data_IF_409174130883
#
_entry.id   IF_409174130883
#
_cell.length_a   1.000
_cell.length_b   1.000
_cell.length_c   1.000
_cell.angle_alpha   90.00
_cell.angle_beta   90.00
_cell.angle_gamma   90.00
#
_symmetry.space_group_name_H-M   'P 1'
#
loop_
_entity.id
_entity.type
_entity.pdbx_description
1 polymer ?
#
# COMPACT_ATOMS: atom_id res chain seq x y z
N UNK A 1 45.31 -23.97 -7.11
CA UNK A 1 45.79 -22.29 -7.03
C UNK A 1 45.11 -21.51 -8.12
N UNK A 2 45.86 -21.79 -9.30
CA UNK A 2 45.16 -21.36 -10.46
C UNK A 2 43.43 -21.21 -10.50
N UNK A 3 42.58 -21.98 -10.07
CA UNK A 3 41.54 -21.92 -9.88
C UNK A 3 40.95 -21.20 -9.03
N UNK A 4 41.59 -20.64 -7.68
CA UNK A 4 41.26 -19.74 -6.88
C UNK A 4 41.49 -18.54 -7.38
N UNK A 5 42.87 -18.11 -8.05
CA UNK A 5 43.10 -16.67 -8.84
C UNK A 5 41.91 -16.22 -9.49
N UNK A 6 41.43 -17.13 -10.33
CA UNK A 6 40.49 -16.93 -11.43
C UNK A 6 39.08 -16.38 -10.78
N UNK A 7 38.99 -17.26 -9.60
CA UNK A 7 37.67 -16.71 -8.99
C UNK A 7 37.98 -15.55 -8.27
N UNK A 8 38.93 -15.36 -7.59
CA UNK A 8 39.12 -14.26 -7.22
C UNK A 8 39.00 -12.90 -7.99
N UNK A 9 39.58 -12.76 -9.36
CA UNK A 9 39.85 -12.25 -10.23
C UNK A 9 38.38 -11.90 -10.85
N UNK A 10 37.50 -13.13 -11.32
CA UNK A 10 35.97 -12.94 -11.29
C UNK A 10 35.09 -12.26 -10.61
N UNK A 11 35.80 -12.06 -9.10
CA UNK A 11 34.62 -11.58 -7.60
C UNK A 11 34.97 -10.06 -7.47
N UNK A 12 36.30 -9.50 -8.64
CA UNK A 12 36.76 -8.20 -8.09
C UNK A 12 35.97 -7.25 -8.85
N UNK A 13 35.29 -7.52 -9.59
CA UNK A 13 34.47 -6.21 -10.32
C UNK A 13 32.65 -6.37 -9.76
N UNK A 14 32.72 -7.39 -9.04
CA UNK A 14 31.42 -7.45 -8.67
C UNK A 14 31.37 -6.95 -6.88
N UNK A 15 32.94 -7.07 -6.48
CA UNK A 15 33.05 -6.52 -5.07
C UNK A 15 33.21 -4.62 -5.48
N UNK A 16 34.06 -4.38 -6.40
CA UNK A 16 34.46 -2.79 -6.96
C UNK A 16 32.61 -2.08 -6.71
N UNK A 17 31.91 -2.93 -7.98
CA UNK A 17 30.66 -2.40 -8.14
C UNK A 17 29.68 -2.21 -6.51
N UNK A 18 29.70 -3.53 -6.06
CA UNK A 18 29.17 -2.95 -4.30
C UNK A 18 29.82 -2.03 -3.71
N UNK A 19 31.04 -1.89 -3.64
CA UNK A 19 31.69 -1.14 -2.85
C UNK A 19 31.10 0.97 -3.19
N UNK A 20 31.38 0.87 -4.69
CA UNK A 20 30.59 2.05 -4.79
C UNK A 20 29.32 2.03 -4.80
N UNK A 21 28.55 1.19 -5.07
CA UNK A 21 26.81 1.14 -4.47
C UNK A 21 26.50 1.64 -3.05
N UNK A 22 27.84 1.07 -2.05
CA UNK A 22 27.56 1.18 -0.55
C UNK A 22 27.64 2.57 -0.35
N UNK A 23 29.24 3.18 -0.89
CA UNK A 23 29.44 4.30 -0.87
C UNK A 23 28.74 5.88 -1.28
N UNK A 24 27.98 5.27 -2.24
CA UNK A 24 27.52 6.31 -3.14
C UNK A 24 25.77 6.21 -1.88
N UNK A 25 25.68 5.07 -1.32
CA UNK A 25 24.29 5.50 -0.87
C UNK A 25 24.17 5.63 0.62
N UNK A 26 25.74 5.62 1.08
CA UNK A 26 26.25 6.13 2.54
C UNK A 26 25.81 7.76 2.46
N UNK A 27 26.10 8.39 1.08
CA UNK A 27 26.11 9.80 0.59
C UNK A 27 24.78 10.40 0.76
N UNK A 28 23.82 9.58 0.34
CA UNK A 28 22.02 9.66 -0.20
C UNK A 28 21.81 9.58 1.55
N UNK A 29 21.52 8.93 2.58
CA UNK A 29 21.08 8.46 3.66
C UNK A 29 21.86 9.00 4.78
N UNK A 30 22.90 10.15 4.59
CA UNK A 30 23.25 11.15 5.24
C UNK A 30 22.20 12.81 5.36
N UNK A 31 21.39 12.49 4.21
CA UNK A 31 20.46 14.07 4.25
C UNK A 31 19.52 13.70 4.78
N UNK A 32 19.23 15.14 5.67
CA UNK A 32 18.20 14.83 6.72
C UNK A 32 16.76 15.59 5.69
N UNK A 33 16.42 15.73 4.94
CA UNK A 33 15.06 15.60 4.33
C UNK A 33 14.89 14.18 3.89
N UNK A 34 15.94 13.31 3.35
CA UNK A 34 15.77 11.62 2.73
C UNK A 34 14.99 11.39 4.22
N UNK A 35 16.48 11.49 5.15
CA UNK A 35 15.94 11.19 6.39
C UNK A 35 14.25 11.34 6.85
N UNK A 36 13.73 12.02 6.91
CA UNK A 36 12.33 12.93 7.21
C UNK A 36 11.28 12.09 6.38
N UNK A 37 11.62 12.15 5.46
CA UNK A 37 10.92 11.37 4.27
C UNK A 37 10.61 9.84 4.45
N UNK A 38 11.50 9.55 4.73
CA UNK A 38 11.89 7.73 4.98
C UNK A 38 10.96 7.59 6.28
N UNK A 39 10.93 8.69 7.32
CA UNK A 39 10.21 8.23 8.24
C UNK A 39 8.77 8.38 8.22
N UNK A 40 8.26 9.38 7.38
CA UNK A 40 6.79 9.52 6.96
C UNK A 40 6.47 8.12 6.08
N UNK A 41 7.44 8.15 5.34
CA UNK A 41 6.31 6.79 4.31
C UNK A 41 6.05 5.53 5.21
N UNK A 42 7.52 5.23 6.63
CA UNK A 42 7.38 4.34 7.25
C UNK A 42 6.06 4.49 8.00
N UNK A 43 5.77 5.41 8.71
CA UNK A 43 4.48 5.64 9.04
C UNK A 43 3.11 5.42 8.19
N UNK A 44 3.19 5.98 7.48
CA UNK A 44 2.24 5.83 6.42
C UNK A 44 2.01 4.16 6.01
N UNK A 45 3.15 3.79 5.61
CA UNK A 45 3.07 2.01 5.25
C UNK A 45 2.80 1.43 6.80
N UNK A 46 2.91 1.73 8.05
CA UNK A 46 2.84 1.24 8.88
C UNK A 46 0.96 1.28 9.55
N UNK A 47 0.30 2.73 8.73
CA UNK A 47 -1.17 3.12 9.52
C UNK A 47 -2.07 2.04 7.94
N UNK A 48 -1.76 2.01 7.14
CA UNK A 48 -2.09 1.28 5.87
C UNK A 48 -1.74 -0.59 6.58
N UNK A 49 -0.75 -0.67 6.99
CA UNK A 49 -0.97 -2.20 7.89
C UNK A 49 -1.80 -2.34 8.46
N UNK A 50 -2.14 -1.26 9.34
CA UNK A 50 -2.83 -1.44 10.61
C UNK A 50 -4.58 -1.03 9.96
N UNK A 51 -5.33 -0.57 9.00
CA UNK A 51 -5.82 -0.61 8.06
C UNK A 51 -6.63 -1.89 7.45
N UNK A 52 -5.51 -2.42 7.08
CA UNK A 52 -5.88 -3.95 6.33
C UNK A 52 -5.96 -5.02 7.26
N UNK A 53 -5.32 -4.90 8.64
CA UNK A 53 -5.73 -5.92 9.60
C UNK A 53 -7.12 -5.89 10.53
N UNK A 54 -7.64 -4.46 10.29
CA UNK A 54 -9.18 -3.89 10.75
C UNK A 54 -10.09 -4.20 10.14
N UNK A 55 -9.73 -4.09 8.78
CA UNK A 55 -10.43 -4.34 7.80
C UNK A 55 -10.82 -5.99 7.28
N UNK A 56 -9.86 -6.75 7.45
CA UNK A 56 -9.72 -7.95 7.47
C UNK A 56 -10.36 -8.71 8.60
N UNK A 57 -9.98 -8.32 9.91
CA UNK A 57 -11.09 -8.59 11.02
C UNK A 57 -13.02 -8.30 10.87
N UNK A 58 -12.66 -6.94 9.87
CA UNK A 58 -14.17 -6.38 10.29
C UNK A 58 -14.84 -7.63 8.74
N UNK A 59 -14.51 -7.56 8.41
CA UNK A 59 -14.61 -8.76 6.87
C UNK A 59 -15.20 -9.97 7.37
N UNK A 60 -14.49 -10.50 8.11
CA UNK A 60 -14.58 -12.07 8.99
C UNK A 60 -15.60 -11.61 10.07
N UNK A 61 -15.84 -11.32 11.16
CA UNK A 61 -17.20 -10.51 11.75
C UNK A 61 -18.30 -10.66 10.49
N UNK A 62 -18.26 -10.01 9.21
CA UNK A 62 -19.39 -9.93 8.53
C UNK A 62 -19.91 -11.69 7.83
N UNK A 63 -18.30 -12.04 7.65
CA UNK A 63 -19.11 -13.31 7.42
C UNK A 63 -19.82 -14.33 8.65
N UNK A 64 -19.12 -14.04 9.65
CA UNK A 64 -19.80 -14.88 10.92
C UNK A 64 -21.67 -14.45 10.91
N UNK A 65 -21.65 -13.31 11.08
CA UNK A 65 -22.64 -12.49 10.74
C UNK A 65 -23.79 -13.46 9.70
N UNK A 66 -23.04 -14.01 8.75
CA UNK A 66 -24.14 -14.20 7.63
C UNK A 66 -25.49 -14.30 7.23
N UNK A 67 -25.62 -12.35 7.19
CA UNK A 67 -26.46 -12.12 7.10
C UNK A 67 -27.08 -11.83 5.72
N UNK A 68 -25.80 -12.23 4.51
CA UNK A 68 -26.19 -11.96 3.34
C UNK A 68 -26.72 -13.37 2.75
N UNK A 69 -26.33 -14.14 3.69
CA UNK A 69 -26.88 -15.87 3.17
C UNK A 69 -28.12 -15.97 4.01
N UNK A 70 -28.60 -15.86 5.07
CA UNK A 70 -30.26 -16.06 5.54
C UNK A 70 -30.80 -14.77 4.76
N UNK A 71 -30.20 -13.76 4.37
CA UNK A 71 -31.69 -12.78 3.78
C UNK A 71 -31.34 -11.90 2.29
N UNK A 72 -30.14 -12.95 1.41
CA UNK A 72 -29.96 -12.98 0.26
C UNK A 72 -31.30 -13.51 -0.60
N UNK A 73 -31.59 -13.44 -1.65
CA UNK A 73 -32.11 -14.02 -3.01
C UNK A 73 -31.69 -15.37 -2.81
N UNK A 74 -32.31 -16.97 -2.81
CA UNK A 74 -31.53 -18.03 -2.77
C UNK A 74 -30.71 -18.33 -4.44
N UNK A 75 -31.60 -16.82 -5.74
CA UNK A 75 -30.83 -17.11 -7.26
C UNK A 75 -29.51 -15.85 -7.41
N UNK A 76 -29.49 -15.43 -6.25
CA UNK A 76 -28.03 -14.15 -6.36
C UNK A 76 -27.01 -15.22 -5.78
N UNK A 77 -25.71 -14.49 -6.13
CA UNK A 77 -24.51 -14.80 -5.51
C UNK A 77 -24.20 -15.23 -4.34
N UNK A 78 -24.35 -16.30 -3.53
CA UNK A 78 -24.58 -16.50 -2.24
C UNK A 78 -23.33 -16.21 -1.49
N UNK A 79 -22.04 -15.75 -2.28
CA UNK A 79 -20.63 -16.17 -1.42
C UNK A 79 -20.18 -14.46 -1.66
N UNK A 80 -21.68 -13.60 -1.40
CA UNK A 80 -21.29 -12.08 -1.37
C UNK A 80 -19.85 -11.62 -0.20
N UNK A 81 -19.75 -11.97 1.15
CA UNK A 81 -18.74 -11.59 2.08
C UNK A 81 -17.33 -12.30 1.26
N UNK A 82 -17.01 -13.56 0.69
CA UNK A 82 -16.08 -13.74 -0.04
C UNK A 82 -15.54 -13.52 -0.73
N UNK A 83 -16.37 -13.21 -1.93
CA UNK A 83 -15.98 -12.04 -3.14
C UNK A 83 -15.63 -10.35 -2.65
N UNK A 84 -16.37 -10.18 -1.62
CA UNK A 84 -15.53 -8.56 -1.16
C UNK A 84 -14.26 -9.08 -0.48
N UNK A 85 -13.93 -10.01 0.01
CA UNK A 85 -12.32 -10.66 0.86
C UNK A 85 -11.40 -10.50 -0.19
N UNK A 86 -11.99 -11.60 -1.46
CA UNK A 86 -11.05 -11.21 -2.38
C UNK A 86 -10.59 -9.96 -3.16
N UNK A 87 -11.79 -9.07 -2.95
CA UNK A 87 -11.54 -7.84 -3.93
C UNK A 87 -10.62 -7.53 -3.17
N UNK A 88 -10.74 -6.95 -1.70
CA UNK A 88 -9.75 -5.91 -1.25
C UNK A 88 -8.87 -6.83 -1.17
N UNK A 89 -8.33 -8.52 -1.12
CA UNK A 89 -6.78 -8.97 -1.17
C UNK A 89 -6.73 -8.49 -2.01
N UNK A 90 -6.82 -8.48 -3.13
CA UNK A 90 -6.20 -8.38 -4.37
C UNK A 90 -6.13 -7.00 -4.86
N UNK A 91 -6.87 -5.81 -4.60
CA UNK A 91 -7.01 -4.26 -5.01
C UNK A 91 -6.67 -3.58 -4.24
N UNK A 92 -6.33 -4.02 -2.44
CA UNK A 92 -5.81 -3.31 -1.61
C UNK A 92 -4.82 -3.88 -1.20
N UNK A 93 -4.66 -4.40 -0.09
CA UNK A 93 -3.89 -5.41 0.21
C UNK A 93 -2.73 -6.15 -0.17
N UNK A 94 -2.42 -6.43 -1.20
CA UNK A 94 -1.53 -6.69 -2.42
C UNK A 94 -0.43 -5.63 -2.82
N UNK A 95 -1.28 -4.48 -2.98
CA UNK A 95 -0.91 -3.32 -3.62
C UNK A 95 -0.02 -2.70 -2.10
N UNK A 96 -0.91 -2.57 -0.71
CA UNK A 96 -0.24 -2.29 0.40
C UNK A 96 1.35 -3.41 0.82
N UNK A 97 1.53 -4.39 0.42
CA UNK A 97 2.78 -5.37 0.26
C UNK A 97 3.74 -4.98 -0.84
N UNK A 98 3.17 -4.56 -1.94
CA UNK A 98 4.40 -4.59 -3.02
C UNK A 98 5.04 -3.00 -2.19
N UNK A 99 4.28 -2.17 -2.03
CA UNK A 99 4.55 -0.67 -1.32
C UNK A 99 5.69 -0.99 -0.17
N UNK A 100 5.18 -1.87 0.65
CA UNK A 100 6.34 -2.31 1.66
C UNK A 100 7.29 -2.58 1.40
N UNK A 101 7.15 -3.45 0.10
CA UNK A 101 8.84 -4.22 -0.51
C UNK A 101 9.24 -3.03 -0.92
N UNK A 102 8.31 -2.17 -1.97
CA UNK A 102 9.29 -0.90 -2.26
C UNK A 102 9.92 -0.48 -1.66
N UNK A 103 9.41 0.08 -0.42
CA UNK A 103 10.21 0.81 1.03
C UNK A 103 11.53 0.13 1.58
N UNK A 104 11.09 -1.01 1.50
CA UNK A 104 12.15 -1.67 1.98
C UNK A 104 13.20 -2.04 1.20
N UNK A 105 13.45 -1.83 0.09
CA UNK A 105 14.04 -2.18 -1.29
C UNK A 105 14.56 -0.49 -1.10
N UNK A 106 14.50 0.50 -1.46
CA UNK A 106 14.52 1.90 -1.42
C UNK A 106 15.38 2.58 -0.15
N UNK A 107 14.96 1.64 1.08
CA UNK A 107 15.59 2.49 2.57
C UNK A 107 16.69 1.67 2.83
N UNK A 108 16.85 0.40 2.08
CA UNK A 108 18.04 -0.37 2.52
C UNK A 108 18.84 -0.35 1.53
N UNK A 109 18.52 -0.81 0.24
CA UNK A 109 19.34 -1.20 -0.77
C UNK A 109 18.84 -0.75 -2.03
N UNK A 110 18.63 0.76 -2.34
CA UNK A 110 18.36 1.35 -3.57
C UNK A 110 18.95 0.90 -4.54
N UNK A 111 18.29 0.62 -6.17
CA UNK A 111 19.22 0.51 -7.18
C UNK A 111 19.74 1.64 -7.38
N UNK A 112 20.98 1.62 -8.96
CA UNK A 112 20.90 2.91 -9.17
C UNK A 112 20.13 3.71 -9.79
N UNK A 113 20.33 5.24 -10.23
CA UNK A 113 19.03 6.01 -11.00
C UNK A 113 18.81 5.56 -11.99
N UNK A 114 19.82 5.28 -12.92
CA UNK A 114 19.21 4.19 -14.32
C UNK A 114 18.27 3.40 -14.30
N UNK A 115 18.30 2.27 -13.21
CA UNK A 115 17.73 1.48 -13.02
C UNK A 115 15.97 2.10 -13.14
N UNK A 116 16.05 2.63 -12.18
CA UNK A 116 14.48 3.23 -12.07
C UNK A 116 14.40 3.88 -13.75
N UNK A 117 14.72 4.56 -14.25
CA UNK A 117 14.89 5.46 -15.77
C UNK A 117 14.13 4.29 -16.62
N UNK A 118 14.43 3.17 -16.53
CA UNK A 118 14.26 2.29 -17.32
C UNK A 118 13.10 1.79 -17.45
N UNK A 119 12.22 2.30 -16.55
CA UNK A 119 10.74 1.58 -16.23
C UNK A 119 9.82 2.81 -16.30
N UNK A 120 10.51 3.97 -16.37
CA UNK A 120 9.88 5.29 -16.01
C UNK A 120 8.92 5.75 -18.01
N UNK A 121 8.02 6.57 -18.07
CA UNK A 121 7.21 6.73 -19.31
C UNK A 121 8.59 8.10 -19.36
N UNK A 122 9.05 8.51 -20.96
CA UNK A 122 9.13 9.57 -21.47
C UNK A 122 8.90 11.05 -20.42
N UNK A 123 7.85 11.28 -20.40
CA UNK A 123 7.64 12.54 -19.10
C UNK A 123 8.32 12.45 -18.15
N UNK A 124 8.81 11.54 -17.27
CA UNK A 124 9.00 10.92 -16.16
C UNK A 124 10.70 11.17 -16.52
N UNK A 125 10.90 10.05 -17.35
CA UNK A 125 12.72 10.03 -18.12
C UNK A 125 12.96 11.70 -18.28
N UNK A 126 12.30 12.62 -19.03
CA UNK A 126 12.59 14.08 -19.40
C UNK A 126 12.96 14.88 -18.11
N UNK A 127 12.28 14.16 -17.50
CA UNK A 127 11.81 15.64 -16.05
C UNK A 127 13.35 15.57 -15.28
N UNK A 128 13.68 13.74 -15.25
CA UNK A 128 14.89 13.45 -14.22
C UNK A 128 15.73 14.34 -15.06
N UNK A 129 15.89 14.40 -16.54
CA UNK A 129 17.31 14.53 -17.07
C UNK A 129 17.34 15.99 -16.58
N UNK A 130 16.10 16.54 -16.59
CA UNK A 130 16.54 18.35 -16.28
C UNK A 130 16.88 18.64 -15.03
N UNK A 131 17.27 17.46 -14.12
CA UNK A 131 17.48 17.52 -12.80
C UNK A 131 19.14 17.72 -13.09
N UNK A 132 19.83 18.71 -12.43
CA UNK A 132 21.44 18.42 -12.05
C UNK A 132 21.65 17.57 -11.51
N UNK A 133 21.20 17.54 -10.10
CA UNK A 133 21.71 16.76 -9.15
C UNK A 133 20.77 15.32 -8.69
N UNK A 134 21.71 14.09 -8.44
CA UNK A 134 21.29 12.90 -8.30
C UNK A 134 20.55 12.82 -7.24
N UNK A 135 21.05 13.53 -6.18
CA UNK A 135 19.84 13.86 -5.12
C UNK A 135 18.12 14.42 -5.47
N UNK A 136 18.13 15.07 -6.21
CA UNK A 136 16.90 15.88 -6.65
C UNK A 136 16.36 14.32 -7.70
N UNK A 137 16.78 14.10 -8.37
CA UNK A 137 16.43 13.27 -8.82
C UNK A 137 15.86 11.62 -8.21
N UNK A 138 16.33 11.33 -6.92
CA UNK A 138 16.20 10.26 -6.17
C UNK A 138 14.96 10.58 -5.39
N UNK A 139 14.92 12.03 -4.96
CA UNK A 139 13.52 12.46 -3.68
C UNK A 139 12.30 11.99 -5.10
N UNK A 140 12.59 12.63 -6.75
CA UNK A 140 10.90 12.63 -7.43
C UNK A 140 11.29 10.81 -7.44
N UNK A 141 11.95 9.80 -7.69
CA UNK A 141 12.02 8.31 -7.64
C UNK A 141 11.27 8.26 -6.17
N UNK A 142 11.67 8.68 -4.80
CA UNK A 142 10.94 8.28 -3.74
C UNK A 142 10.09 8.84 -4.33
N UNK A 143 9.11 9.52 -4.38
CA UNK A 143 7.89 9.97 -4.50
C UNK A 143 6.97 9.31 -5.65
N UNK A 144 7.32 8.61 -6.60
CA UNK A 144 6.81 7.94 -7.94
C UNK A 144 6.63 6.63 -7.23
N UNK A 145 7.86 6.53 -6.73
CA UNK A 145 8.05 4.62 -6.24
C UNK A 145 6.89 4.56 -5.11
N UNK A 146 6.40 5.50 -4.05
CA UNK A 146 6.29 5.36 -2.83
C UNK A 146 4.98 6.28 -2.59
N UNK A 147 5.18 7.41 -2.65
CA UNK A 147 3.97 8.50 -2.61
C UNK A 147 2.76 7.65 -3.49
N UNK A 148 3.05 7.69 -4.61
CA UNK A 148 2.06 7.98 -5.58
C UNK A 148 1.17 6.50 -5.35
N UNK A 149 1.88 5.47 -5.54
CA UNK A 149 1.30 4.26 -5.00
C UNK A 149 0.64 3.86 -3.88
N UNK A 150 1.09 4.62 -2.74
CA UNK A 150 0.44 5.10 -1.50
C UNK A 150 -0.77 5.61 -1.34
N UNK A 151 -0.44 6.95 -2.02
CA UNK A 151 -1.84 7.69 -2.64
C UNK A 151 -3.04 7.15 -3.19
N UNK A 152 -2.87 6.26 -4.33
CA UNK A 152 -3.18 5.42 -5.20
C UNK A 152 -4.28 4.43 -4.53
N UNK A 153 -3.27 3.77 -3.47
CA UNK A 153 -3.76 2.40 -2.44
C UNK A 153 -5.05 3.26 -1.76
N UNK A 154 -4.81 4.25 -1.04
CA UNK A 154 -5.81 5.19 0.07
C UNK A 154 -7.06 5.22 -0.69
N UNK A 155 -6.54 5.80 -2.08
CA UNK A 155 -8.18 6.09 -2.87
C UNK A 155 -9.13 4.77 -2.99
N UNK A 156 -8.35 3.60 -3.58
CA UNK A 156 -8.80 2.11 -3.47
C UNK A 156 -9.67 2.06 -2.44
N UNK A 157 -8.71 1.81 -1.44
CA UNK A 157 -9.54 1.81 0.16
C UNK A 157 -10.76 2.52 0.69
N UNK A 158 -10.83 4.39 0.33
CA UNK A 158 -11.60 4.50 0.00
C UNK A 158 -12.63 4.21 -0.55
N UNK A 159 -12.83 3.80 -1.72
CA UNK A 159 -13.70 3.58 -2.71
C UNK A 159 -14.71 2.39 -2.58
N UNK A 160 -13.69 1.44 -2.49
CA UNK A 160 -14.14 0.14 -1.66
C UNK A 160 -14.35 -0.14 -0.45
N UNK A 161 -14.74 1.41 0.71
CA UNK A 161 -15.00 1.12 1.70
C UNK A 161 -16.70 2.05 2.03
N UNK A 162 -16.70 2.38 0.81
CA UNK A 162 -18.01 3.22 0.47
C UNK A 162 -18.16 2.15 0.12
N UNK A 163 -18.62 1.32 -0.91
CA UNK A 163 -19.03 0.20 -1.63
C UNK A 163 -19.40 -1.18 -0.66
N UNK A 164 -18.44 -1.21 0.02
CA UNK A 164 -19.26 -1.97 1.23
C UNK A 164 -19.60 -1.45 2.73
N UNK A 165 -19.85 -0.08 2.60
CA UNK A 165 -20.99 0.74 3.80
C UNK A 165 -21.98 0.74 3.01
N UNK A 166 -22.08 1.03 1.46
CA UNK A 166 -23.48 1.02 0.41
C UNK A 166 -24.35 -0.61 0.99
N UNK A 167 -23.35 -1.63 0.54
CA UNK A 167 -23.86 -2.63 0.90
C UNK A 167 -24.60 -3.33 1.68
N UNK A 168 -23.94 -3.12 3.40
CA UNK A 168 -23.84 -2.69 4.44
C UNK A 168 -25.51 -2.08 4.78
N UNK A 169 -25.76 -1.07 4.47
CA UNK A 169 -26.58 -0.09 4.63
C UNK A 169 -28.13 -0.64 3.28
N UNK A 170 -27.73 -1.62 2.59
CA UNK A 170 -29.03 -1.74 1.62
C UNK A 170 -29.51 -3.20 2.82
N UNK A 171 -28.81 -3.34 3.84
CA UNK A 171 -29.67 -4.69 5.21
C UNK A 171 -30.89 -3.32 5.82
N UNK A 172 -31.75 -4.35 6.13
CA UNK A 172 -33.14 -2.89 6.69
C UNK A 172 -33.52 -3.93 8.05
N UNK A 173 -33.73 -3.43 8.90
CA UNK A 173 -34.22 -3.89 10.77
C UNK A 173 -34.74 -4.84 10.09
N UNK A 174 -35.62 -5.45 9.25
CA UNK A 174 -36.39 -6.17 9.04
C UNK A 174 -35.40 -7.46 8.90
N UNK A 175 -34.12 -7.38 8.10
CA UNK A 175 -33.61 -8.78 7.76
C UNK A 175 -32.72 -8.61 8.84
N UNK A 176 -32.90 -8.15 10.01
CA UNK A 176 -32.10 -8.44 11.16
C UNK A 176 -32.71 -9.47 12.16
N UNK A 177 -34.02 -9.04 11.90
CA UNK A 177 -35.09 -9.90 12.75
C UNK A 177 -34.80 -11.67 12.58
N UNK A 178 -34.31 -12.11 11.13
CA UNK A 178 -34.40 -13.13 11.08
C UNK A 178 -32.59 -13.98 11.45
N UNK A 179 -31.86 -12.99 12.05
CA UNK A 179 -30.94 -13.39 12.64
C UNK A 179 -30.67 -13.58 14.13
N UNK A 180 -29.82 -14.42 14.61
CA UNK A 180 -30.09 -15.03 16.09
C UNK A 180 -28.95 -13.28 16.63
N UNK A 181 -28.95 -13.36 18.19
CA UNK A 181 -28.74 -11.92 18.74
C UNK A 181 -27.26 -12.02 17.76
N UNK A 182 -26.53 -13.47 18.10
CA UNK A 182 -24.83 -13.16 18.32
C UNK A 182 -24.34 -12.36 16.46
N UNK A 183 -25.46 -13.27 15.46
CA UNK A 183 -25.33 -13.24 14.51
C UNK A 183 -25.66 -11.12 14.39
N UNK A 184 -26.52 -10.52 14.52
CA UNK A 184 -26.99 -9.46 14.76
C UNK A 184 -25.88 -8.41 15.26
N UNK A 185 -25.27 -8.99 16.44
CA UNK A 185 -24.01 -8.09 17.23
C UNK A 185 -22.85 -8.17 16.22
N UNK A 186 -22.89 -9.34 15.22
CA UNK A 186 -21.32 -9.25 14.01
C UNK A 186 -21.93 -8.45 13.16
N UNK A 187 -22.84 -8.32 12.92
CA UNK A 187 -23.18 -7.38 11.44
C UNK A 187 -23.27 -5.79 11.83
N UNK A 188 -23.56 -5.69 13.31
CA UNK A 188 -23.94 -4.06 13.85
C UNK A 188 -22.10 -3.30 13.99
N UNK A 189 -21.11 -4.48 14.75
CA UNK A 189 -19.88 -4.52 14.83
C UNK A 189 -19.15 -4.00 13.63
N UNK A 190 -18.99 -4.75 12.89
CA UNK A 190 -18.52 -5.17 11.19
C UNK A 190 -19.00 -3.61 10.37
N UNK A 191 -20.23 -2.96 11.19
CA UNK A 191 -20.93 -2.16 9.99
C UNK A 191 -20.16 -0.60 10.94
N UNK A 192 -20.28 -0.74 12.49
CA UNK A 192 -19.19 0.59 13.14
C UNK A 192 -18.02 0.36 12.88
N UNK A 193 -17.69 -1.01 12.55
CA UNK A 193 -15.72 -0.74 12.49
C UNK A 193 -15.78 -0.60 10.69
N UNK A 194 -15.87 -0.95 9.94
CA UNK A 194 -16.26 -0.36 8.44
C UNK A 194 -16.09 0.95 8.75
N UNK A 195 -17.20 1.92 9.09
CA UNK A 195 -17.29 3.34 9.33
C UNK A 195 -16.10 4.04 10.06
N UNK A 196 -15.80 3.19 10.62
CA UNK A 196 -14.96 3.94 11.37
C UNK A 196 -13.52 3.97 10.67
N UNK A 197 -13.33 2.86 9.58
CA UNK A 197 -12.09 2.59 8.66
C UNK A 197 -12.15 3.49 7.76
N UNK A 198 -13.09 3.57 7.31
CA UNK A 198 -13.63 5.10 6.03
C UNK A 198 -13.13 6.51 6.54
N UNK A 199 -13.53 6.42 8.16
CA UNK A 199 -13.22 7.83 8.44
C UNK A 199 -11.65 7.86 8.52
N UNK A 200 -10.64 7.09 8.94
CA UNK A 200 -9.20 7.19 9.02
C UNK A 200 -9.20 7.23 7.67
N UNK A 201 -9.40 6.58 6.45
CA UNK A 201 -8.91 6.28 5.41
C UNK A 201 -9.21 7.71 4.55
N UNK A 202 -10.64 8.06 4.59
CA UNK A 202 -10.78 9.78 4.23
C UNK A 202 -9.65 10.70 4.87
N UNK A 203 -9.44 10.82 6.35
CA UNK A 203 -8.32 11.51 6.85
C UNK A 203 -7.01 11.76 6.13
N UNK A 204 -6.53 10.40 5.64
CA UNK A 204 -5.34 9.91 5.14
C UNK A 204 -5.06 10.61 4.08
N UNK A 205 -6.41 10.14 3.14
CA UNK A 205 -6.77 10.94 1.85
C UNK A 205 -6.30 11.97 1.80
N UNK A 206 -7.55 13.20 2.67
CA UNK A 206 -7.51 14.26 2.57
C UNK A 206 -5.96 15.23 2.58
N UNK A 207 -4.66 14.21 3.65
CA UNK A 207 -3.50 14.55 3.95
C UNK A 207 -2.89 14.39 2.87
N UNK A 208 -2.61 13.13 2.17
CA UNK A 208 -2.05 12.72 1.56
C UNK A 208 -2.45 14.24 -0.25
N UNK A 209 -3.51 14.08 -0.15
CA UNK A 209 -3.73 15.50 -1.48
C UNK A 209 -3.49 16.29 -1.14
N UNK A 210 -3.34 17.03 0.17
CA UNK A 210 -2.78 18.20 0.72
C UNK A 210 -1.19 18.15 0.30
N UNK A 211 -0.79 17.24 0.43
CA UNK A 211 0.87 17.10 0.14
C UNK A 211 0.98 16.77 -1.30
N UNK A 212 0.18 16.41 -1.77
CA UNK A 212 0.58 16.53 -3.31
C UNK A 212 0.30 17.75 -4.11
N UNK A 213 -0.91 18.29 -3.57
CA UNK A 213 -0.84 19.68 -4.25
C UNK A 213 0.43 21.30 -3.53
N UNK A 214 1.24 20.66 -2.38
CA UNK A 214 2.18 21.49 -1.98
C UNK A 214 3.74 20.80 -3.11
N UNK A 215 3.24 20.16 -3.30
CA UNK A 215 4.31 19.70 -4.47
C UNK A 215 4.27 19.55 -5.56
N UNK A 216 3.03 19.71 -6.48
CA UNK A 216 2.77 19.98 -7.76
C UNK A 216 3.08 22.04 -8.11
#
# INVERSE_FOLDING_TARGET
KKEMEEEKERKKPVLIEKKLVEEEYKKYVSFPKIKEEKNLYAMLIQDLDSINKKLLSTLDSLGKSQIFQITGDPSENKDVVGNLQREFHQDAFSLTERIRNRFKELAHNPRPIQHYLMHYDTKRHRLLETLDSDQMKFLYIIRWELFEPILKNVNVLHKMLYELLNLLNSKNKSDMTYLKQEQENYFKDSKISALYCLQIVSSLEKKLNSWKEKMD
#
